data_IF_269509506246
#
_entry.id   IF_269509506246
#
_cell.length_a   1.000
_cell.length_b   1.000
_cell.length_c   1.000
_cell.angle_alpha   90.00
_cell.angle_beta   90.00
_cell.angle_gamma   90.00
#
_symmetry.space_group_name_H-M   'P 1'
#
loop_
_entity.id
_entity.type
_entity.pdbx_description
1 polymer ?
#
# COMPACT_ATOMS: atom_id res chain seq x y z
N UNK A 1 2.47 25.36 5.01
CA UNK A 1 2.04 23.99 4.53
C UNK A 1 3.11 23.07 4.87
N UNK A 2 3.09 21.80 6.26
CA UNK A 2 3.85 20.80 6.46
C UNK A 2 3.27 19.66 6.20
N UNK A 3 4.27 19.22 5.34
CA UNK A 3 3.62 17.87 4.80
C UNK A 3 3.70 17.32 5.80
N UNK A 4 3.05 15.86 6.11
CA UNK A 4 3.12 14.79 7.56
C UNK A 4 3.63 13.52 6.86
N UNK A 5 2.93 13.39 5.81
CA UNK A 5 3.53 11.66 4.80
C UNK A 5 4.18 11.89 4.52
N UNK A 6 5.54 10.98 3.91
CA UNK A 6 6.40 10.99 2.90
C UNK A 6 6.45 9.39 2.39
N UNK A 7 6.45 8.83 1.15
CA UNK A 7 6.69 7.83 0.45
C UNK A 7 7.45 7.79 -1.09
N UNK A 8 7.88 6.47 -1.09
CA UNK A 8 8.77 6.81 -2.59
C UNK A 8 7.19 5.78 -3.71
N UNK A 9 7.55 6.14 -5.00
CA UNK A 9 7.09 5.66 -6.01
C UNK A 9 8.07 4.77 -6.54
N UNK A 10 8.51 3.40 -7.44
CA UNK A 10 9.50 2.94 -7.61
C UNK A 10 8.88 2.18 -9.32
N UNK A 11 9.63 2.66 -9.89
CA UNK A 11 8.88 1.90 -11.26
C UNK A 11 10.26 1.33 -12.22
N UNK A 12 10.42 0.44 -13.18
CA UNK A 12 10.94 -0.02 -13.88
C UNK A 12 10.94 1.10 -15.59
N UNK A 13 10.27 1.56 -15.85
CA UNK A 13 10.13 2.43 -16.78
C UNK A 13 9.15 3.85 -16.69
N UNK A 14 9.33 4.78 -17.57
CA UNK A 14 9.03 6.37 -17.20
C UNK A 14 7.12 6.09 -17.21
N UNK A 15 7.27 5.21 -18.17
CA UNK A 15 5.53 4.76 -17.94
C UNK A 15 4.95 3.94 -16.82
N UNK A 16 5.59 3.16 -16.37
CA UNK A 16 5.56 2.32 -15.18
C UNK A 16 5.26 2.97 -14.23
N UNK A 17 5.97 4.58 -13.89
CA UNK A 17 6.28 5.15 -12.82
C UNK A 17 5.12 5.97 -13.14
N UNK A 18 4.97 6.72 -14.10
CA UNK A 18 3.87 7.95 -14.65
C UNK A 18 1.72 7.11 -13.99
N UNK A 19 1.47 5.75 -14.58
CA UNK A 19 0.97 5.12 -14.07
C UNK A 19 0.71 5.24 -12.20
N UNK A 20 2.09 4.53 -11.53
CA UNK A 20 1.51 4.56 -10.14
C UNK A 20 1.56 5.92 -9.69
N UNK A 21 2.34 7.07 -10.17
CA UNK A 21 2.03 8.50 -9.50
C UNK A 21 0.42 8.85 -10.02
N UNK A 22 -0.40 8.44 -11.12
CA UNK A 22 -1.53 8.66 -11.58
C UNK A 22 -3.00 8.12 -9.61
N UNK A 23 -2.48 7.25 -10.09
CA UNK A 23 -2.88 6.22 -8.40
C UNK A 23 -2.46 6.79 -7.20
N UNK A 24 -1.23 7.24 -7.26
CA UNK A 24 -0.95 7.52 -5.42
C UNK A 24 -1.98 9.80 -5.58
N UNK A 25 -1.57 9.99 -6.90
CA UNK A 25 -2.17 11.49 -6.61
C UNK A 25 -3.74 11.28 -6.43
N UNK A 26 -4.71 10.35 -6.73
CA UNK A 26 -6.08 9.87 -6.22
C UNK A 26 -6.07 10.07 -5.01
N UNK A 27 -5.08 9.27 -4.22
CA UNK A 27 -5.03 8.96 -2.94
C UNK A 27 -4.83 10.39 -2.36
N UNK A 28 -4.69 11.14 -2.65
CA UNK A 28 -4.30 12.53 -2.27
C UNK A 28 -2.74 12.87 -2.11
N UNK A 29 -1.99 11.96 -2.60
CA UNK A 29 0.11 12.21 -2.80
C UNK A 29 0.19 13.31 -3.70
N UNK A 30 0.93 14.11 -3.43
CA UNK A 30 1.49 15.00 -4.79
C UNK A 30 3.12 14.74 -5.16
N UNK A 31 3.58 14.63 -5.53
CA UNK A 31 4.49 14.41 -6.11
C UNK A 31 5.81 15.78 -5.34
N UNK A 32 6.54 15.19 -4.83
CA UNK A 32 8.09 16.03 -4.40
C UNK A 32 9.22 16.16 -4.76
N UNK A 33 9.69 17.19 -5.40
CA UNK A 33 11.15 17.20 -6.31
C UNK A 33 10.58 16.67 -7.46
N UNK A 34 12.07 16.67 -8.06
CA UNK A 34 12.10 15.41 -9.20
C UNK A 34 12.45 14.39 -9.36
N UNK A 35 12.02 13.32 -10.20
CA UNK A 35 12.08 12.14 -10.40
C UNK A 35 13.81 11.79 -10.24
N UNK A 36 14.48 10.70 -10.02
CA UNK A 36 15.46 10.30 -10.26
C UNK A 36 15.67 8.98 -10.46
N UNK A 37 16.77 8.53 -11.43
CA UNK A 37 17.15 7.45 -11.66
C UNK A 37 18.32 6.98 -11.02
N UNK A 38 18.09 5.89 -10.71
CA UNK A 38 18.84 4.67 -9.64
C UNK A 38 20.02 4.39 -9.91
N UNK A 39 19.26 3.41 -11.16
CA UNK A 39 19.78 2.18 -12.00
C UNK A 39 19.25 2.17 -13.24
N UNK A 40 19.85 1.73 -14.91
CA UNK A 40 18.89 1.79 -15.81
C UNK A 40 17.53 1.24 -15.76
N UNK A 41 17.03 0.61 -14.93
CA UNK A 41 15.87 -0.14 -14.53
C UNK A 41 14.90 0.66 -13.67
N UNK A 42 15.91 1.10 -12.68
CA UNK A 42 14.60 1.81 -11.37
C UNK A 42 14.83 3.35 -11.32
N UNK A 43 13.53 3.68 -11.67
CA UNK A 43 13.08 5.14 -11.51
C UNK A 43 12.45 5.55 -10.10
N UNK A 44 12.51 6.63 -9.49
CA UNK A 44 12.07 6.77 -8.28
C UNK A 44 11.07 8.18 -8.04
N UNK A 45 9.97 8.38 -7.83
CA UNK A 45 9.87 9.71 -7.36
C UNK A 45 9.18 9.85 -5.67
N UNK A 46 9.55 10.94 -4.97
CA UNK A 46 9.31 11.03 -3.72
C UNK A 46 7.89 11.55 -3.70
N UNK A 47 6.84 11.09 -2.73
CA UNK A 47 6.02 11.65 -3.30
C UNK A 47 5.38 11.96 -1.32
N UNK A 48 4.44 13.27 -1.51
CA UNK A 48 4.56 13.71 0.15
C UNK A 48 2.40 14.22 0.07
N UNK A 49 2.04 13.95 0.96
CA UNK A 49 0.61 14.35 1.50
C UNK A 49 0.91 15.31 2.50
N UNK A 50 -0.11 16.11 2.53
CA UNK A 50 -1.31 17.10 3.67
C UNK A 50 -2.66 16.15 4.19
N UNK A 51 -2.16 15.97 5.27
CA UNK A 51 -3.40 15.35 5.95
C UNK A 51 -3.80 14.26 6.32
N UNK A 52 -4.36 13.20 6.74
CA UNK A 52 -4.58 11.57 6.56
C UNK A 52 -5.05 10.94 5.37
N UNK A 53 -3.72 10.30 5.13
CA UNK A 53 -3.59 9.25 3.32
C UNK A 53 -4.59 8.30 3.60
N UNK A 54 -5.44 8.45 2.72
CA UNK A 54 -6.38 7.11 2.55
C UNK A 54 -5.22 5.89 2.13
N UNK A 55 -4.83 5.01 2.72
CA UNK A 55 -4.09 4.14 2.56
C UNK A 55 -4.84 2.79 2.29
N UNK A 56 -5.47 3.07 1.03
CA UNK A 56 -6.37 2.27 0.11
C UNK A 56 -5.65 0.88 0.21
N UNK A 57 -5.45 0.03 0.92
CA UNK A 57 -4.72 -1.18 0.99
C UNK A 57 -5.24 -2.07 1.20
N UNK A 58 -6.58 -1.95 1.06
CA UNK A 58 -7.71 -2.91 1.69
C UNK A 58 -9.20 -2.56 0.81
N UNK A 59 -9.21 -2.70 -0.17
CA UNK A 59 -10.52 -2.49 -0.92
C UNK A 59 -11.16 -3.92 -0.34
N UNK A 60 -12.14 -3.93 -0.08
CA UNK A 60 -13.42 -5.04 0.14
C UNK A 60 -13.02 -6.31 -1.50
N UNK A 61 -13.09 -7.08 -1.40
CA UNK A 61 -12.85 -8.20 -2.44
C UNK A 61 -14.23 -8.42 -2.96
N UNK A 62 -14.57 -8.85 -4.11
CA UNK A 62 -15.34 -8.67 -5.01
C UNK A 62 -16.11 -10.06 -4.58
N UNK A 63 -15.30 -10.60 -4.11
CA UNK A 63 -15.31 -12.44 -3.57
C UNK A 63 -14.87 -12.77 -2.46
N UNK A 64 -15.35 -13.82 -2.10
CA UNK A 64 -14.38 -14.44 -0.88
C UNK A 64 -14.32 -15.72 -1.07
N UNK A 65 -13.67 -16.40 -0.70
CA UNK A 65 -13.40 -17.87 -0.40
C UNK A 65 -13.52 -18.30 0.67
N UNK A 66 -15.07 -19.03 0.71
CA UNK A 66 -15.70 -19.37 2.03
C UNK A 66 -14.72 -20.81 2.49
N UNK A 67 -14.45 -20.99 3.59
CA UNK A 67 -14.05 -21.76 4.27
C UNK A 67 -14.40 -21.81 5.42
N UNK A 68 -15.63 -23.46 5.75
CA UNK A 68 -16.05 -24.06 6.62
C UNK A 68 -15.46 -24.53 7.79
N UNK A 69 -15.36 -23.86 8.58
CA UNK A 69 -14.85 -24.57 10.22
C UNK A 69 -15.72 -24.81 11.28
N UNK A 70 -15.69 -26.24 11.79
CA UNK A 70 -16.69 -27.24 12.68
C UNK A 70 -15.68 -28.51 13.18
N UNK A 71 -16.21 -28.44 14.09
CA UNK A 71 -15.87 -29.32 15.15
C UNK A 71 -15.64 -29.33 16.76
N UNK A 72 -14.81 -30.08 17.32
CA UNK A 72 -14.83 -30.03 18.79
C UNK A 72 -13.47 -29.15 18.99
N UNK A 73 -13.71 -28.91 20.36
CA UNK A 73 -12.45 -28.07 20.57
C UNK A 73 -11.45 -27.93 19.82
N UNK A 74 -10.94 -28.78 19.96
CA UNK A 74 -9.43 -28.95 19.10
C UNK A 74 -9.07 -27.97 17.47
N UNK A 75 -10.45 -28.15 17.04
CA UNK A 75 -10.63 -27.22 15.71
C UNK A 75 -10.83 -25.85 15.97
N UNK A 76 -10.82 -25.02 17.40
CA UNK A 76 -11.15 -23.83 17.62
C UNK A 76 -10.26 -23.70 18.73
N UNK A 77 -9.92 -21.74 18.68
CA UNK A 77 -8.63 -21.45 19.72
C UNK A 77 -9.50 -21.26 21.06
N UNK A 78 -9.07 -22.78 21.99
CA UNK A 78 -9.06 -22.82 23.19
C UNK A 78 -8.06 -23.18 23.96
N UNK A 79 -6.84 -22.67 23.22
CA UNK A 79 -5.50 -22.51 23.80
C UNK A 79 -5.76 -21.21 25.33
N UNK A 80 -4.56 -22.01 25.98
CA UNK A 80 -4.28 -21.28 27.15
C UNK A 80 -3.12 -20.27 27.13
N UNK A 81 -2.39 -20.36 26.12
CA UNK A 81 -1.06 -19.20 25.64
C UNK A 81 -1.71 -17.91 25.29
N UNK A 82 -0.71 -17.04 26.04
CA UNK A 82 -0.70 -15.62 25.22
C UNK A 82 -0.81 -15.53 23.87
N UNK A 83 -1.33 -14.83 23.44
CA UNK A 83 -1.99 -14.19 21.79
C UNK A 83 -0.44 -13.48 21.58
N UNK A 84 -0.22 -13.14 20.14
CA UNK A 84 0.91 -12.48 19.75
C UNK A 84 0.63 -11.28 19.12
#
# INVERSE_FOLDING_TARGET
MAFKHYDVVRAASPSDLAEKLTHKMKEGWQPFGSPVAITPYTLMQAIAAEGDVVVSGATEPEWYYVIVLAGQSNAMAYGEGLPL
#
